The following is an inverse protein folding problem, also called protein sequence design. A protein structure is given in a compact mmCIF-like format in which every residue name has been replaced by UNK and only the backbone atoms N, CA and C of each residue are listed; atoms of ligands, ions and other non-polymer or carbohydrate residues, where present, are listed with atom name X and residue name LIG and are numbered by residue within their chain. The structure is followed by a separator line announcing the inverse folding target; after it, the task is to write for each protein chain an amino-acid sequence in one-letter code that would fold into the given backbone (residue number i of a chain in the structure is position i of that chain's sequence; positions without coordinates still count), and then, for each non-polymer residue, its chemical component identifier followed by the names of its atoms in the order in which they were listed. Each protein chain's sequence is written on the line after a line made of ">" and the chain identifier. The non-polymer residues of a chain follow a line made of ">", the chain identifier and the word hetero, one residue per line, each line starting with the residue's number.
data_IF_036882805047
#
_entry.id   IF_036882805047
#
_cell.length_a   1.000
_cell.length_b   1.000
_cell.length_c   1.000
_cell.angle_alpha   90.00
_cell.angle_beta   90.00
_cell.angle_gamma   90.00
#
_symmetry.space_group_name_H-M   'P 1'
#
loop_
_entity.id
_entity.type
_entity.pdbx_description
1 polymer ?
#
# COMPACT_ATOMS: atom_id res chain seq x y z
N UNK A 1 15.41 17.09 1.42
CA UNK A 1 14.63 16.28 0.74
C UNK A 1 13.54 16.31 2.44
N UNK A 2 12.54 16.50 2.11
CA UNK A 2 11.74 15.55 3.30
C UNK A 2 11.53 14.39 2.86
N UNK A 3 11.98 13.57 4.28
CA UNK A 3 11.45 12.33 4.30
C UNK A 3 9.82 11.41 4.32
N UNK A 4 9.88 10.96 3.82
CA UNK A 4 8.48 9.68 3.34
C UNK A 4 7.88 9.32 5.03
N UNK A 5 6.89 10.06 5.10
CA UNK A 5 6.07 9.16 5.85
C UNK A 5 5.37 8.09 5.75
N UNK A 6 4.83 6.87 7.01
CA UNK A 6 4.67 5.52 6.89
C UNK A 6 3.54 5.61 5.79
N UNK A 7 2.62 6.35 5.94
CA UNK A 7 1.52 5.92 5.04
C UNK A 7 1.87 6.53 3.61
N UNK A 8 2.87 7.53 3.63
CA UNK A 8 3.42 7.95 1.98
C UNK A 8 3.56 7.00 1.11
N UNK A 9 4.76 5.72 2.68
CA UNK A 9 5.25 4.80 1.74
C UNK A 9 4.92 3.61 1.66
N UNK A 10 3.45 3.55 2.04
CA UNK A 10 2.51 2.23 1.67
C UNK A 10 1.77 2.58 0.29
N UNK A 11 1.30 3.87 0.09
CA UNK A 11 1.19 4.43 -1.14
C UNK A 11 1.43 4.24 -2.06
N UNK A 12 3.13 4.27 -1.94
CA UNK A 12 3.77 4.31 -2.88
C UNK A 12 4.19 2.90 -3.51
N UNK A 13 3.91 1.79 -2.46
CA UNK A 13 4.35 0.43 -2.03
C UNK A 13 3.08 -0.14 -3.27
N UNK A 14 1.71 0.17 -2.87
CA UNK A 14 0.92 0.03 -3.67
C UNK A 14 0.61 0.14 -5.46
N UNK A 15 1.49 1.59 -5.78
CA UNK A 15 1.46 1.97 -6.67
C UNK A 15 2.40 1.53 -7.86
N UNK A 16 4.00 1.29 -7.06
CA UNK A 16 5.08 0.42 -7.75
C UNK A 16 4.70 -0.86 -7.87
N UNK A 17 3.54 -1.51 -7.11
CA UNK A 17 3.36 -2.72 -7.52
C UNK A 17 2.38 -3.18 -8.66
N UNK A 18 1.13 -2.26 -8.41
CA UNK A 18 0.59 -1.91 -9.36
C UNK A 18 1.29 -1.92 -11.25
N UNK A 19 1.99 -0.87 -10.97
CA UNK A 19 2.79 -0.49 -11.84
C UNK A 19 3.70 -1.73 -12.51
N UNK A 20 4.38 -2.54 -11.76
CA UNK A 20 5.55 -3.53 -11.79
C UNK A 20 4.42 -4.61 -12.73
N UNK A 21 2.78 -4.68 -12.50
CA UNK A 21 1.97 -5.90 -12.63
C UNK A 21 1.14 -5.24 -13.68
N UNK A 22 1.38 -4.00 -14.04
CA UNK A 22 0.65 -3.73 -15.60
C UNK A 22 -0.95 -4.07 -15.09
N UNK A 23 -1.30 -3.87 -13.74
CA UNK A 23 -2.54 -4.02 -12.67
C UNK A 23 -2.85 -2.49 -12.89
N UNK A 24 -4.21 -1.78 -12.89
CA UNK A 24 -5.30 -0.73 -13.11
C UNK A 24 -5.28 -0.70 -11.38
N UNK A 25 -6.19 0.30 -10.40
CA UNK A 25 -6.21 0.36 -9.60
C UNK A 25 -7.63 -0.83 -8.95
N UNK A 26 -8.43 -0.42 -10.55
CA UNK A 26 -9.98 -1.04 -10.31
C UNK A 26 -9.82 -3.10 -10.14
N UNK A 27 -8.88 -3.34 -11.32
CA UNK A 27 -8.17 -4.44 -10.79
C UNK A 27 -7.56 -4.57 -10.08
N UNK A 28 -6.84 -3.99 -9.30
CA UNK A 28 -6.31 -4.45 -7.99
C UNK A 28 -7.36 -4.33 -7.07
N UNK A 29 -8.31 -3.82 -7.10
CA UNK A 29 -9.92 -3.98 -5.71
C UNK A 29 -10.55 -5.32 -5.96
N UNK A 30 -11.07 -5.43 -7.29
CA UNK A 30 -11.14 -6.68 -8.28
C UNK A 30 -10.51 -7.95 -7.13
N UNK A 31 -9.07 -8.25 -7.39
CA UNK A 31 -8.79 -9.45 -7.16
C UNK A 31 -8.54 -9.43 -5.84
N UNK A 32 -8.64 -8.46 -4.98
CA UNK A 32 -8.40 -8.36 -3.94
C UNK A 32 -9.71 -8.33 -2.99
N UNK A 33 -10.54 -8.37 -3.76
CA UNK A 33 -11.71 -8.28 -3.38
C UNK A 33 -12.56 -7.36 -2.20
N UNK A 34 -11.90 -6.03 -2.51
CA UNK A 34 -12.11 -4.93 -2.22
C UNK A 34 -12.93 -3.74 -2.99
N UNK A 35 -14.04 -3.24 -2.33
CA UNK A 35 -14.47 -1.96 -3.28
C UNK A 35 -13.38 -0.86 -3.23
N UNK A 36 -13.21 -0.33 -5.06
CA UNK A 36 -12.13 0.46 -5.52
C UNK A 36 -12.15 2.18 -4.18
N UNK A 37 -13.19 1.95 -3.48
CA UNK A 37 -13.06 3.45 -2.81
C UNK A 37 -12.04 3.28 -1.58
N UNK A 38 -11.66 1.66 -1.16
CA UNK A 38 -10.90 1.70 -0.07
C UNK A 38 -9.47 1.53 -0.42
N UNK A 39 -9.37 1.48 -1.60
CA UNK A 39 -7.93 1.77 -2.37
C UNK A 39 -7.95 3.37 -2.45
N UNK A 40 -8.64 3.43 -2.81
CA UNK A 40 -8.27 4.97 -3.03
C UNK A 40 -8.36 6.32 -2.27
N UNK A 41 -8.72 5.85 -0.60
CA UNK A 41 -8.91 6.32 0.37
C UNK A 41 -7.29 6.26 0.91
N UNK A 42 -7.00 4.99 0.54
CA UNK A 42 -5.39 5.08 0.65
C UNK A 42 -4.24 5.60 0.02
N UNK A 43 -4.84 5.82 -1.17
CA UNK A 43 -3.77 6.68 -2.09
C UNK A 43 -4.08 8.07 -2.44
N UNK A 44 -5.20 8.57 -2.42
CA UNK A 44 -5.33 9.76 -2.54
C UNK A 44 -6.46 10.86 -1.83
N UNK A 45 -6.94 9.76 -0.33
CA UNK A 45 -7.62 10.39 0.37
C UNK A 45 -6.89 10.76 1.77
N UNK A 46 -8.03 10.79 2.81
CA UNK A 46 -7.19 11.21 4.04
C UNK A 46 -6.62 10.28 5.06
N UNK A 47 -7.21 8.93 4.80
CA UNK A 47 -6.80 8.11 5.53
C UNK A 47 -5.20 7.90 5.71
N UNK A 48 -4.84 7.89 7.46
CA UNK A 48 -3.04 8.04 7.40
C UNK A 48 -2.73 6.52 8.12
N UNK A 49 -3.93 5.51 8.43
CA UNK A 49 -4.02 4.57 9.15
C UNK A 49 -4.93 3.25 8.24
N UNK A 50 -4.33 2.93 7.15
CA UNK A 50 -4.74 1.54 6.16
C UNK A 50 -4.88 0.75 7.53
N UNK A 51 -6.26 0.14 7.41
CA UNK A 51 -6.29 -1.55 8.08
C UNK A 51 -5.22 -2.04 7.48
N UNK A 52 -4.61 -3.18 8.64
CA UNK A 52 -3.67 -4.09 8.73
C UNK A 52 -4.48 -5.25 7.77
N UNK A 53 -5.52 -5.43 7.85
CA UNK A 53 -6.49 -6.70 6.99
C UNK A 53 -6.88 -6.33 5.73
N UNK A 54 -6.91 -5.11 5.49
CA UNK A 54 -7.25 -4.23 3.88
C UNK A 54 -5.72 -4.94 3.35
N UNK A 55 -4.94 -3.86 3.79
CA UNK A 55 -3.35 -4.36 3.39
C UNK A 55 -3.00 -5.32 3.17
N UNK A 56 -3.40 -6.93 3.96
CA UNK A 56 -3.75 -8.09 3.88
C UNK A 56 -3.87 -8.61 2.64
N UNK A 57 -4.99 -7.90 2.57
CA UNK A 57 -5.66 -8.16 1.11
C UNK A 57 -5.49 -7.93 -0.09
N UNK A 58 -4.96 -7.14 0.15
CA UNK A 58 -4.06 -6.63 -1.00
C UNK A 58 -2.70 -7.44 -1.24
N UNK A 59 -2.42 -7.90 -0.47
CA UNK A 59 -1.09 -8.38 -0.61
C UNK A 59 -1.68 -9.65 -1.23
N UNK A 60 -2.78 -10.25 -1.13
CA UNK A 60 -3.21 -11.70 -1.44
C UNK A 60 -3.77 -12.01 -2.88
N UNK A 61 -4.13 -10.14 -3.20
CA UNK A 61 -4.36 -10.37 -4.74
C UNK A 61 -3.72 -9.78 -5.16
N UNK A 62 -2.48 -9.39 -5.20
CA UNK A 62 -0.85 -9.35 -5.51
C UNK A 62 -0.42 -10.80 -5.34
N UNK A 63 -0.59 -11.64 -4.73
CA UNK A 63 0.19 -12.84 -4.75
C UNK A 63 1.35 -12.73 -4.36
N UNK A 64 1.58 -12.02 -2.86
CA UNK A 64 2.51 -11.44 -2.21
C UNK A 64 2.35 -11.89 -1.09
N UNK A 65 3.36 -12.04 0.24
CA UNK A 65 2.90 -12.04 1.23
C UNK A 65 3.03 -10.66 2.42
N UNK A 66 3.04 -10.41 3.10
CA UNK A 66 2.75 -8.80 4.17
C UNK A 66 4.29 -8.79 4.00
N UNK A 67 5.38 -10.15 4.44
CA UNK A 67 6.77 -9.54 4.29
C UNK A 67 7.16 -9.36 3.15
N UNK A 68 7.14 -9.33 2.15
CA UNK A 68 7.34 -9.25 0.72
C UNK A 68 6.86 -7.91 0.43
N UNK A 69 5.88 -7.32 0.99
CA UNK A 69 5.07 -6.47 0.81
C UNK A 69 6.35 -4.74 1.52
N UNK A 70 6.19 -5.25 2.66
CA UNK A 70 7.05 -4.54 4.05
C UNK A 70 8.47 -4.36 3.68
N UNK A 71 8.97 -5.95 2.79
CA UNK A 71 10.53 -5.82 1.86
C UNK A 71 11.15 -4.85 1.53
N UNK A 72 11.23 -3.70 2.07
CA UNK A 72 11.91 -2.45 0.76
C UNK A 72 12.49 -1.45 1.81
N UNK A 73 13.76 -1.36 0.99
CA UNK A 73 14.55 0.07 1.72
C UNK A 73 13.68 1.65 2.24
N UNK A 74 12.88 1.61 1.25
CA UNK A 74 11.54 2.74 1.88
C UNK A 74 11.09 2.75 3.55
N UNK A 75 10.65 1.70 3.33
CA UNK A 75 9.99 0.84 4.73
C UNK A 75 10.91 1.07 5.87
N UNK A 76 12.31 0.34 5.59
CA UNK A 76 13.60 0.53 6.30
C UNK A 76 13.81 1.78 6.80
N UNK A 77 13.85 2.67 6.31
CA UNK A 77 14.72 4.19 6.21
C UNK A 77 13.51 5.28 6.77
N UNK A 78 12.18 4.62 6.96
CA UNK A 78 10.83 5.84 7.44
C UNK A 78 11.71 6.39 8.89
N UNK A 79 11.03 7.47 9.22
CA UNK A 79 11.15 8.28 10.35
C UNK A 79 10.38 7.45 11.70
N UNK A 80 11.01 7.68 12.85
CA UNK A 80 9.91 6.96 14.11
C UNK A 80 8.90 7.77 13.90
N UNK A 81 7.39 7.03 14.68
CA UNK A 81 6.18 7.60 14.51
C UNK A 81 6.26 8.36 15.84
N UNK A 82 7.09 7.67 16.67
CA UNK A 82 6.89 8.14 17.89
C UNK A 82 7.94 9.45 18.16
N UNK A 83 7.15 10.14 19.28
CA UNK A 83 8.01 11.91 19.39
C UNK A 83 8.73 12.01 20.99
#
# INVERSE_FOLDING_TARGET
>A
EAAMNTTDAVRDRILHLCEERDMTINRLATVSALPPSSIKNILYGKSRNPKLLTIKMLCDGLGITLGEFFSTPAFDALEQELQ
#
